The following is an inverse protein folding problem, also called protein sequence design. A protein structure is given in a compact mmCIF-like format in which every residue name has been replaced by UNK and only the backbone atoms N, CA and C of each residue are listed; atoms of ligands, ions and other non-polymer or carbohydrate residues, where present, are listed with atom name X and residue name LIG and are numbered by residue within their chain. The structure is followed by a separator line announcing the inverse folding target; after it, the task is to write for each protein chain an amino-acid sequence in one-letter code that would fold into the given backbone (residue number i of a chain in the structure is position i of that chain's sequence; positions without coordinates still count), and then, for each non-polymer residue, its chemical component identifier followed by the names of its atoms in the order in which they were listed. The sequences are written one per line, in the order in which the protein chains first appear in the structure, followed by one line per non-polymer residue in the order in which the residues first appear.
data_IF_811252514599
#
_entry.id   IF_811252514599
#
_cell.length_a   1.000
_cell.length_b   1.000
_cell.length_c   1.000
_cell.angle_alpha   90.00
_cell.angle_beta   90.00
_cell.angle_gamma   90.00
#
_symmetry.space_group_name_H-M   'P 1'
#
loop_
_entity.id
_entity.type
_entity.pdbx_description
1 polymer ?
#
# COMPACT_ATOMS: atom_id res chain seq x y z
N UNK A 1 -11.97 33.34 46.29
CA UNK A 1 -9.93 34.05 46.41
C UNK A 1 -9.66 32.94 47.27
N UNK A 2 -8.58 31.73 46.36
CA UNK A 2 -7.27 31.41 46.98
C UNK A 2 -6.37 30.11 46.04
N UNK A 3 -5.91 31.25 45.46
CA UNK A 3 -4.93 30.17 44.20
C UNK A 3 -3.16 30.15 44.88
N UNK A 4 -2.71 28.77 44.80
CA UNK A 4 -1.86 28.50 44.84
C UNK A 4 -1.28 27.41 43.92
N UNK A 5 -0.92 28.28 42.72
CA UNK A 5 -0.03 27.77 41.78
C UNK A 5 1.13 27.50 42.28
N UNK A 6 1.68 26.45 42.18
CA UNK A 6 3.17 26.53 41.74
C UNK A 6 3.51 25.02 41.00
N UNK A 7 4.37 25.26 40.11
CA UNK A 7 5.07 24.10 39.47
C UNK A 7 4.68 23.27 38.77
N UNK A 8 5.47 22.85 37.15
CA UNK A 8 6.79 23.74 36.67
C UNK A 8 6.27 23.60 35.04
N UNK A 9 6.60 25.42 34.67
CA UNK A 9 6.31 25.21 33.16
C UNK A 9 8.19 24.64 32.55
N UNK A 10 8.05 23.18 32.33
CA UNK A 10 9.47 23.24 31.72
C UNK A 10 9.09 23.68 30.06
N UNK A 11 9.66 24.93 29.40
CA UNK A 11 9.81 24.93 28.35
C UNK A 11 10.67 24.08 27.58
N UNK A 12 9.76 23.51 27.01
CA UNK A 12 11.28 22.36 26.09
C UNK A 12 11.12 22.91 24.94
N UNK A 13 12.16 23.80 24.37
CA UNK A 13 12.44 24.49 23.32
C UNK A 13 11.45 23.79 21.79
N UNK A 14 11.14 24.49 20.89
CA UNK A 14 10.48 23.88 19.97
C UNK A 14 11.76 23.33 18.58
N UNK A 15 12.15 22.23 18.61
CA UNK A 15 13.16 22.10 17.76
C UNK A 15 12.18 21.93 16.31
N UNK A 16 12.68 23.51 15.95
CA UNK A 16 12.56 23.15 14.57
C UNK A 16 13.54 23.17 13.69
N UNK A 17 13.14 21.80 13.67
CA UNK A 17 14.15 21.06 12.02
C UNK A 17 13.71 19.95 11.34
N UNK A 18 13.35 20.22 10.28
CA UNK A 18 13.62 19.76 9.31
C UNK A 18 12.02 18.41 8.95
N UNK A 19 11.02 18.73 7.96
CA UNK A 19 10.68 17.67 7.14
C UNK A 19 10.62 16.26 7.76
N UNK A 20 8.99 16.04 8.50
CA UNK A 20 8.54 14.65 8.80
C UNK A 20 7.81 14.97 9.87
N UNK A 21 6.09 14.90 9.07
CA UNK A 21 5.03 14.68 10.05
C UNK A 21 4.74 13.67 10.21
N UNK A 22 5.91 12.88 11.50
CA UNK A 22 5.55 12.01 12.49
C UNK A 22 4.65 12.37 13.15
N UNK A 23 3.00 12.06 13.06
CA UNK A 23 1.93 12.77 14.11
C UNK A 23 2.38 11.62 15.27
N UNK A 24 2.95 11.70 16.41
CA UNK A 24 2.84 11.84 17.62
C UNK A 24 1.17 11.74 18.13
N UNK A 25 0.73 10.76 18.14
CA UNK A 25 -0.83 10.60 19.03
C UNK A 25 -0.35 11.19 20.27
N UNK A 26 -0.76 12.20 20.77
CA UNK A 26 -0.63 12.60 22.13
C UNK A 26 -2.27 11.85 22.42
N UNK A 27 -1.72 10.88 23.66
CA UNK A 27 -2.87 10.30 24.43
C UNK A 27 -3.02 11.40 25.31
N UNK A 28 -3.85 12.00 25.76
CA UNK A 28 -3.70 13.56 26.32
C UNK A 28 -5.43 14.15 26.32
N UNK A 29 -5.97 13.31 27.37
CA UNK A 29 -7.72 14.85 27.96
C UNK A 29 -8.46 15.23 26.51
N UNK A 30 -9.74 14.41 26.45
CA UNK A 30 -10.83 15.26 26.53
C UNK A 30 -11.79 14.53 26.78
N UNK A 31 -12.96 14.47 28.13
CA UNK A 31 -13.68 14.09 28.37
C UNK A 31 -14.72 14.08 27.54
N UNK A 32 -15.86 13.26 27.11
CA UNK A 32 -16.74 13.32 26.21
C UNK A 32 -17.10 11.92 25.29
N UNK A 33 -18.02 11.17 26.23
CA UNK A 33 -18.59 9.68 25.66
C UNK A 33 -19.51 9.86 24.88
N UNK A 34 -18.46 9.32 23.34
CA UNK A 34 -19.67 8.82 21.97
C UNK A 34 -18.89 7.91 21.64
N UNK A 35 -19.59 7.06 21.11
CA UNK A 35 -19.55 5.95 20.94
C UNK A 35 -18.88 6.44 19.12
N UNK A 36 -17.90 6.22 18.96
CA UNK A 36 -17.00 6.70 17.60
C UNK A 36 -16.21 5.89 17.49
N UNK A 37 -16.33 4.68 17.11
CA UNK A 37 -15.13 3.50 16.13
C UNK A 37 -14.73 4.68 15.55
N UNK A 38 -13.58 5.02 15.77
CA UNK A 38 -12.35 5.83 14.84
C UNK A 38 -12.06 4.72 13.93
N UNK A 39 -12.75 4.43 12.97
CA UNK A 39 -12.62 3.75 11.73
C UNK A 39 -11.24 3.97 11.40
N UNK A 40 -10.15 3.24 11.40
CA UNK A 40 -8.63 3.33 11.15
C UNK A 40 -8.94 3.68 9.90
N UNK A 41 -8.12 4.86 9.23
CA UNK A 41 -8.02 4.59 7.90
C UNK A 41 -6.85 4.96 7.26
N UNK A 42 -6.36 4.61 6.24
CA UNK A 42 -4.64 4.17 5.37
C UNK A 42 -4.77 4.89 4.44
N UNK A 43 -4.35 5.71 4.26
CA UNK A 43 -3.85 6.60 3.48
C UNK A 43 -3.71 6.08 1.63
N UNK A 44 -2.69 4.80 1.74
CA UNK A 44 -2.92 3.85 0.67
C UNK A 44 -2.94 2.46 0.88
N UNK A 45 -2.77 1.94 -0.27
CA UNK A 45 -3.21 -0.07 0.55
C UNK A 45 -1.48 -0.57 0.78
N UNK A 46 -0.20 0.53 0.42
CA UNK A 46 0.23 0.00 1.29
C UNK A 46 0.79 -0.04 2.91
N UNK A 47 0.06 0.81 3.29
CA UNK A 47 0.00 1.72 4.35
C UNK A 47 -1.13 0.29 5.33
N UNK A 48 -2.18 0.32 4.54
CA UNK A 48 -3.13 -1.11 4.64
C UNK A 48 -2.25 -2.24 5.01
N UNK A 49 -1.78 -2.85 3.97
CA UNK A 49 -0.51 -4.04 3.78
C UNK A 49 0.06 -4.20 4.81
N UNK A 50 0.49 -2.88 5.07
CA UNK A 50 1.85 -3.47 6.26
C UNK A 50 1.17 -3.50 8.04
N UNK A 51 -0.17 -2.67 8.24
CA UNK A 51 -0.83 -2.70 9.04
C UNK A 51 -1.25 -4.11 9.76
N UNK A 52 -1.95 -4.97 8.65
CA UNK A 52 -2.26 -6.01 8.54
C UNK A 52 -1.82 -7.35 8.25
N UNK A 53 -0.11 -7.01 8.06
CA UNK A 53 1.09 -7.58 8.02
C UNK A 53 0.81 -8.42 6.66
N UNK A 54 0.11 -7.95 5.95
CA UNK A 54 0.33 -8.64 4.69
C UNK A 54 1.55 -8.79 3.77
N UNK A 55 2.11 -7.78 4.07
CA UNK A 55 3.32 -7.34 3.26
C UNK A 55 4.02 -6.22 3.37
N UNK A 56 5.80 -5.58 4.21
CA UNK A 56 5.85 -4.59 4.25
C UNK A 56 6.12 -3.63 2.98
N UNK A 57 6.29 -4.47 2.03
CA UNK A 57 7.63 -3.77 0.71
C UNK A 57 6.06 -4.93 -0.72
N UNK A 58 6.67 -4.20 -1.67
CA UNK A 58 6.41 -4.51 -3.28
C UNK A 58 7.55 -5.00 -3.45
N UNK A 59 7.44 -5.86 -4.07
CA UNK A 59 8.36 -6.48 -5.41
C UNK A 59 9.05 -5.41 -6.29
N UNK A 60 10.15 -5.64 -6.30
CA UNK A 60 11.32 -5.00 -7.15
C UNK A 60 10.98 -5.71 -8.96
N UNK A 61 11.05 -4.82 -10.10
CA UNK A 61 11.43 -5.68 -10.74
C UNK A 61 12.17 -6.61 -11.41
N UNK A 62 13.16 -7.13 -10.24
CA UNK A 62 14.57 -7.86 -10.58
C UNK A 62 13.79 -8.93 -9.86
N UNK A 63 12.95 -9.13 -8.74
CA UNK A 63 11.83 -10.15 -8.19
C UNK A 63 10.80 -10.57 -8.77
N UNK A 64 10.24 -9.66 -9.47
CA UNK A 64 9.23 -9.46 -10.52
C UNK A 64 9.28 -11.26 -11.48
N UNK A 65 10.58 -10.47 -11.97
CA UNK A 65 11.10 -11.33 -13.07
C UNK A 65 11.74 -12.81 -12.90
N UNK A 66 12.24 -12.84 -11.45
CA UNK A 66 12.46 -14.23 -10.97
C UNK A 66 11.63 -14.65 -10.51
N UNK A 67 10.53 -14.40 -10.27
CA UNK A 67 9.06 -15.08 -10.02
C UNK A 67 8.41 -15.22 -11.19
N UNK A 68 8.46 -14.60 -12.54
CA UNK A 68 8.08 -14.48 -13.61
C UNK A 68 8.27 -16.21 -14.22
N UNK A 69 10.03 -16.38 -14.09
CA UNK A 69 10.89 -17.16 -14.36
C UNK A 69 10.60 -18.80 -13.76
N UNK A 70 10.08 -18.17 -12.49
CA UNK A 70 9.95 -19.45 -11.78
C UNK A 70 8.59 -20.40 -11.92
N UNK A 71 8.78 -21.65 -13.00
CA UNK A 71 8.08 -21.99 -13.31
C UNK A 71 7.21 -23.65 -12.43
N UNK A 72 7.91 -23.55 -10.91
CA UNK A 72 7.35 -24.53 -9.87
C UNK A 72 6.57 -23.80 -8.66
N UNK A 73 6.49 -22.52 -9.00
CA UNK A 73 5.42 -22.03 -7.75
C UNK A 73 4.29 -22.25 -8.38
N UNK A 74 3.20 -23.13 -7.28
CA UNK A 74 2.05 -22.90 -7.93
C UNK A 74 1.11 -22.10 -6.59
N UNK A 75 0.36 -21.10 -7.00
CA UNK A 75 -0.14 -20.99 -8.53
C UNK A 75 1.22 -20.24 -9.13
N UNK A 76 1.18 -20.36 -10.54
CA UNK A 76 2.55 -20.08 -11.29
C UNK A 76 2.46 -18.55 -11.42
N UNK A 77 3.13 -18.02 -10.82
CA UNK A 77 3.18 -16.06 -10.85
C UNK A 77 2.54 -15.59 -12.17
N UNK A 78 3.08 -16.12 -13.30
CA UNK A 78 2.28 -15.46 -14.30
C UNK A 78 1.28 -16.06 -14.51
N UNK A 79 0.50 -17.15 -14.50
CA UNK A 79 -0.48 -17.13 -14.46
C UNK A 79 -1.94 -16.22 -13.30
N UNK A 80 -1.10 -15.65 -12.16
CA UNK A 80 -1.89 -14.66 -10.97
C UNK A 80 -2.05 -13.85 -11.98
N UNK A 81 -0.72 -13.43 -12.47
CA UNK A 81 -0.95 -11.59 -13.00
C UNK A 81 -1.92 -11.78 -14.56
N UNK A 82 -1.18 -12.83 -15.34
CA UNK A 82 -2.94 -13.30 -16.19
C UNK A 82 -4.24 -13.18 -16.12
N UNK A 83 -4.43 -13.96 -14.92
CA UNK A 83 -5.80 -13.93 -14.28
C UNK A 83 -6.21 -12.94 -13.42
N UNK A 84 -5.58 -11.50 -13.48
CA UNK A 84 -5.66 -10.25 -12.62
C UNK A 84 -5.93 -9.17 -13.72
N UNK A 85 -5.15 -9.57 -14.93
CA UNK A 85 -4.93 -8.39 -15.76
C UNK A 85 -5.92 -7.33 -16.03
N UNK A 86 -7.15 -7.83 -15.86
CA UNK A 86 -8.10 -7.42 -16.07
C UNK A 86 -8.81 -6.10 -15.35
N UNK A 87 -8.06 -6.42 -13.88
CA UNK A 87 -8.77 -5.74 -12.81
C UNK A 87 -7.44 -4.76 -12.65
N UNK A 88 -6.54 -4.90 -13.33
CA UNK A 88 -4.96 -3.95 -12.90
C UNK A 88 -5.24 -2.57 -13.84
N UNK A 89 -6.04 -1.80 -13.04
CA UNK A 89 -7.24 -0.56 -14.03
C UNK A 89 -6.34 0.79 -13.77
N UNK A 90 -5.56 0.84 -13.19
CA UNK A 90 -4.32 2.11 -12.85
C UNK A 90 -3.51 2.28 -13.66
N UNK A 91 -3.68 3.82 -14.24
CA UNK A 91 -3.17 4.31 -15.12
C UNK A 91 -1.68 4.41 -15.15
N UNK A 92 -0.38 3.38 -15.83
CA UNK A 92 0.89 3.46 -15.79
C UNK A 92 1.77 4.43 -16.93
N UNK A 93 2.34 5.10 -16.44
CA UNK A 93 3.49 5.93 -17.26
C UNK A 93 4.31 4.87 -17.49
N UNK A 94 4.43 4.96 -19.24
CA UNK A 94 6.04 4.05 -19.63
C UNK A 94 5.65 2.58 -19.47
N UNK A 95 4.85 2.19 -19.75
CA UNK A 95 4.59 0.70 -19.83
C UNK A 95 3.11 0.51 -20.22
N UNK A 96 3.37 -0.83 -21.17
CA UNK A 96 1.99 -0.99 -22.06
C UNK A 96 1.60 -1.65 -21.49
N UNK A 97 0.36 -1.95 -20.75
CA UNK A 97 -0.71 -2.87 -20.17
C UNK A 97 -0.59 -4.47 -21.21
N UNK A 98 -0.38 -5.33 -20.90
CA UNK A 98 -0.33 -6.66 -21.51
C UNK A 98 -1.31 -7.16 -21.80
N UNK A 99 -1.89 -8.21 -22.85
CA UNK A 99 -3.34 -8.78 -23.16
C UNK A 99 -3.18 -10.24 -22.46
N UNK A 100 -3.90 -10.82 -22.68
CA UNK A 100 -4.07 -12.14 -21.92
C UNK A 100 -3.19 -13.18 -23.07
N UNK A 101 -3.46 -13.09 -24.20
CA UNK A 101 -2.46 -13.35 -25.27
C UNK A 101 -0.78 -13.55 -24.80
N UNK A 102 -0.50 -12.43 -24.37
CA UNK A 102 1.04 -12.28 -24.56
C UNK A 102 1.49 -13.06 -23.08
N UNK A 103 0.45 -13.95 -22.49
CA UNK A 103 1.09 -15.11 -21.37
C UNK A 103 0.77 -16.54 -21.71
N UNK A 104 0.30 -16.42 -23.07
CA UNK A 104 -0.22 -17.68 -23.68
C UNK A 104 1.24 -18.58 -24.40
N UNK A 105 2.49 -17.65 -24.53
CA UNK A 105 3.61 -17.50 -25.42
C UNK A 105 4.30 -18.47 -24.36
N UNK A 106 5.35 -20.01 -24.63
CA UNK A 106 6.38 -20.12 -24.38
C UNK A 106 7.49 -19.55 -24.63
N UNK A 107 7.75 -18.24 -25.44
CA UNK A 107 7.90 -17.09 -25.71
C UNK A 107 8.72 -16.49 -24.84
N UNK A 108 9.64 -16.31 -24.13
CA UNK A 108 10.45 -15.00 -23.26
C UNK A 108 10.19 -13.70 -23.25
N UNK A 109 10.27 -13.40 -24.77
CA UNK A 109 10.13 -11.94 -25.26
C UNK A 109 9.32 -10.87 -24.80
N UNK A 110 8.53 -11.84 -23.99
CA UNK A 110 6.96 -10.71 -23.32
C UNK A 110 7.28 -10.77 -21.82
N UNK A 111 7.73 -11.37 -21.27
CA UNK A 111 8.22 -11.23 -19.98
C UNK A 111 8.49 -9.94 -19.04
N UNK A 112 9.64 -9.56 -20.22
CA UNK A 112 10.48 -8.15 -19.84
C UNK A 112 9.14 -6.98 -20.04
N UNK A 113 8.13 -7.07 -20.96
CA UNK A 113 7.27 -6.06 -21.00
C UNK A 113 6.19 -6.68 -19.46
N UNK A 114 5.87 -7.44 -19.52
CA UNK A 114 4.71 -7.96 -18.19
C UNK A 114 5.74 -7.81 -16.92
N UNK A 115 6.75 -8.05 -16.80
CA UNK A 115 7.74 -7.35 -15.83
C UNK A 115 8.10 -6.24 -15.41
N UNK A 116 7.93 -5.31 -16.42
CA UNK A 116 7.88 -4.21 -16.48
C UNK A 116 6.71 -3.35 -15.84
N UNK A 117 5.45 -3.44 -16.39
CA UNK A 117 4.35 -3.36 -16.25
C UNK A 117 3.84 -3.54 -14.90
N UNK A 118 4.07 -5.00 -14.82
CA UNK A 118 3.42 -5.31 -13.36
C UNK A 118 4.40 -4.23 -12.16
N UNK A 119 5.29 -4.25 -12.73
CA UNK A 119 6.27 -3.51 -11.67
C UNK A 119 5.97 -1.95 -11.41
N UNK A 120 5.57 -1.45 -12.37
CA UNK A 120 4.99 -0.04 -12.74
C UNK A 120 3.19 0.40 -11.86
N UNK A 121 3.13 -0.62 -12.04
CA UNK A 121 1.81 -0.74 -11.92
C UNK A 121 1.36 -1.46 -10.22
N UNK A 122 2.51 -1.93 -9.83
CA UNK A 122 2.90 -1.92 -8.47
C UNK A 122 2.95 -1.46 -7.71
N UNK A 123 3.47 -0.26 -8.22
CA UNK A 123 4.08 1.12 -7.82
C UNK A 123 3.46 1.93 -7.35
N UNK A 124 2.41 2.58 -8.59
CA UNK A 124 1.00 3.22 -8.58
C UNK A 124 0.13 2.92 -7.85
N UNK A 125 -0.35 1.06 -7.79
CA UNK A 125 -1.29 1.27 -6.84
C UNK A 125 -1.01 1.23 -5.71
N UNK A 126 0.53 0.66 -5.11
CA UNK A 126 0.65 1.07 -4.09
C UNK A 126 0.82 2.37 -3.17
N UNK A 127 0.50 3.53 -4.10
CA UNK A 127 0.26 4.89 -3.60
C UNK A 127 -1.08 5.33 -4.02
N UNK A 128 -1.76 4.43 -4.01
CA UNK A 128 -3.41 4.97 -4.84
C UNK A 128 -3.76 5.33 -3.59
N UNK A 129 -3.98 6.64 -3.35
CA UNK A 129 -4.88 7.50 -2.38
C UNK A 129 -6.24 7.74 -2.99
N UNK A 130 -7.39 7.40 -2.08
CA UNK A 130 -8.74 7.88 -2.20
C UNK A 130 -8.90 9.20 -3.00
N UNK A 131 -9.59 9.24 -4.41
CA UNK A 131 -9.63 10.26 -5.32
C UNK A 131 -11.13 10.76 -4.67
N UNK A 132 -10.89 12.01 -4.40
CA UNK A 132 -12.11 12.97 -4.33
C UNK A 132 -12.60 13.34 -2.91
N UNK A 133 -11.91 12.99 -2.12
CA UNK A 133 -12.26 12.96 -0.42
C UNK A 133 -10.89 14.36 -0.26
N UNK A 134 -11.75 15.02 0.70
CA UNK A 134 -11.06 16.22 1.35
C UNK A 134 -9.71 15.69 2.40
N UNK A 135 -9.15 16.40 2.13
CA UNK A 135 -7.52 15.88 2.42
C UNK A 135 -7.23 14.68 3.64
N UNK A 136 -8.29 14.97 4.30
CA UNK A 136 -8.33 13.80 5.66
C UNK A 136 -9.31 12.22 5.66
N UNK A 137 -9.60 12.26 4.60
CA UNK A 137 -10.02 10.86 4.25
C UNK A 137 -9.48 9.35 3.94
N UNK A 138 -8.46 9.07 4.56
CA UNK A 138 -7.87 7.98 4.08
C UNK A 138 -8.78 7.18 3.84
N UNK A 139 -8.60 5.94 3.15
CA UNK A 139 -9.39 4.22 2.73
C UNK A 139 -9.56 3.74 4.10
N UNK A 140 -11.00 3.49 4.36
CA UNK A 140 -11.48 2.19 5.39
C UNK A 140 -11.10 0.84 4.89
N UNK A 141 -10.87 -0.27 5.45
CA UNK A 141 -10.21 -1.74 5.76
C UNK A 141 -12.02 -1.89 4.97
N UNK A 142 -13.04 -1.59 5.19
CA UNK A 142 -14.12 -1.98 4.30
C UNK A 142 -13.54 -1.65 2.20
N UNK A 143 -13.50 -0.02 2.78
CA UNK A 143 -13.32 0.64 0.78
C UNK A 143 -12.07 -0.24 0.26
N UNK A 144 -11.24 -0.65 0.87
CA UNK A 144 -9.73 -1.22 0.69
C UNK A 144 -9.95 -2.66 0.28
N UNK A 145 -10.63 -3.64 1.00
CA UNK A 145 -10.83 -4.98 0.31
C UNK A 145 -11.90 -4.62 -0.29
N UNK A 146 -12.72 -3.57 -0.70
CA UNK A 146 -13.91 -3.97 -1.60
C UNK A 146 -13.76 -3.47 -3.39
N UNK A 147 -12.22 -2.32 -2.93
CA UNK A 147 -11.29 -2.34 -4.59
C UNK A 147 -11.10 -3.46 -5.22
N UNK A 148 -11.35 -3.10 -6.40
CA UNK A 148 -11.37 -4.49 -7.71
C UNK A 148 -9.48 -4.40 -7.55
N UNK A 149 -8.74 -3.55 -7.36
CA UNK A 149 -7.71 -3.77 -8.01
C UNK A 149 -6.17 -4.00 -6.62
N UNK A 150 -7.03 -4.47 -5.20
CA UNK A 150 -6.69 -4.63 -3.74
C UNK A 150 -6.44 -6.27 -3.96
N UNK A 151 -7.35 -6.86 -4.13
CA UNK A 151 -6.87 -8.17 -4.31
C UNK A 151 -5.32 -8.66 -5.33
N UNK A 152 -5.56 -8.21 -6.58
CA UNK A 152 -4.35 -8.13 -7.48
C UNK A 152 -3.20 -7.68 -6.57
N UNK A 153 -3.09 -6.29 -6.13
CA UNK A 153 -1.94 -5.78 -5.84
C UNK A 153 -1.66 -6.83 -3.89
N UNK A 154 -2.43 -7.26 -3.63
CA UNK A 154 -2.19 -8.51 -2.53
C UNK A 154 -1.29 -9.56 -3.00
N UNK A 155 -1.86 -9.73 -4.16
CA UNK A 155 -1.10 -11.50 -4.29
C UNK A 155 -0.11 -11.13 -5.35
N UNK A 156 0.16 -10.08 -6.47
CA UNK A 156 1.07 -9.90 -7.18
C UNK A 156 2.12 -8.68 -6.26
N UNK A 157 1.88 -8.20 -5.79
CA UNK A 157 2.80 -6.69 -5.50
C UNK A 157 3.74 -7.09 -4.06
N UNK A 158 3.03 -7.61 -3.39
CA UNK A 158 3.47 -7.74 -1.80
C UNK A 158 4.34 -9.09 -1.88
N UNK A 159 5.42 -8.48 -1.29
CA UNK A 159 6.52 -9.08 -0.62
C UNK A 159 5.56 -10.19 0.78
N UNK A 160 5.87 -11.24 1.06
CA UNK A 160 5.45 -11.64 2.24
C UNK A 160 6.55 -11.42 3.44
N UNK A 161 6.13 -11.27 4.50
CA UNK A 161 6.70 -10.64 5.77
C UNK A 161 7.99 -11.77 5.74
N UNK A 162 9.01 -11.75 5.85
CA UNK A 162 10.19 -12.74 6.13
C UNK A 162 10.04 -12.73 7.72
N UNK A 163 9.50 -13.44 8.31
CA UNK A 163 9.79 -13.74 10.04
C UNK A 163 11.31 -13.64 9.77
N UNK A 164 12.33 -12.86 9.71
CA UNK A 164 13.31 -12.87 10.90
C UNK A 164 13.25 -13.55 11.94
#
# INVERSE_FOLDING_TARGET
MSTQVIGAAVAGTAVVGGGGALAAYAAGAFDGEKNTKTSVRYSNFLEYAKAKKLGNEIFSESDIGTKLSNKTETPIYKDTIKNSIEKMNSSVEGATKPEKGDFESAVTDKDDAIKKFTHKWCDAVSKKTKTGGSSNEGWTEDEITSDPEFTPFKEICLKPKTSR
#
